data_IF_937088884278
#
_entry.id   IF_937088884278
#
_cell.length_a   1.000
_cell.length_b   1.000
_cell.length_c   1.000
_cell.angle_alpha   90.00
_cell.angle_beta   90.00
_cell.angle_gamma   90.00
#
_symmetry.space_group_name_H-M   'P 1'
#
loop_
_entity.id
_entity.type
_entity.pdbx_description
1 polymer ?
#
# COMPACT_ATOMS: atom_id res chain seq x y z
N UNK A 1 3.93 -29.64 -73.72
CA UNK A 1 4.23 -28.39 -72.81
C UNK A 1 3.40 -28.85 -71.66
N UNK A 2 3.64 -29.45 -71.04
CA UNK A 2 2.93 -29.96 -69.09
C UNK A 2 4.10 -30.56 -68.70
N UNK A 3 5.12 -29.93 -68.40
CA UNK A 3 6.34 -30.82 -67.49
C UNK A 3 6.96 -29.70 -65.61
N UNK A 4 6.78 -28.81 -66.27
CA UNK A 4 7.68 -27.76 -65.24
C UNK A 4 6.99 -27.01 -63.85
N UNK A 5 4.92 -27.15 -63.96
CA UNK A 5 4.53 -26.56 -63.08
C UNK A 5 4.45 -27.36 -61.93
N UNK A 6 4.69 -28.49 -61.66
CA UNK A 6 4.26 -29.47 -60.66
C UNK A 6 5.56 -29.45 -60.08
N UNK A 7 6.83 -29.29 -60.20
CA UNK A 7 8.07 -29.60 -59.38
C UNK A 7 8.24 -27.99 -58.84
N UNK A 8 8.05 -26.86 -59.45
CA UNK A 8 8.06 -26.23 -59.12
C UNK A 8 7.25 -25.57 -57.89
N UNK A 9 5.73 -26.11 -58.32
CA UNK A 9 4.67 -26.28 -56.85
C UNK A 9 5.78 -26.76 -56.03
N UNK A 10 6.23 -27.72 -55.88
CA UNK A 10 5.87 -29.12 -54.77
C UNK A 10 7.07 -28.28 -53.98
N UNK A 11 8.37 -27.08 -54.77
CA UNK A 11 9.70 -26.69 -54.09
C UNK A 11 8.99 -25.39 -53.54
N UNK A 12 8.42 -24.89 -53.83
CA UNK A 12 7.73 -23.83 -53.55
C UNK A 12 6.53 -24.00 -51.88
N UNK A 13 6.17 -25.02 -52.06
CA UNK A 13 5.33 -25.51 -50.79
C UNK A 13 6.00 -25.97 -49.86
N UNK A 14 6.94 -26.93 -50.14
CA UNK A 14 8.08 -27.32 -49.29
C UNK A 14 9.13 -26.04 -48.44
N UNK A 15 9.26 -25.50 -49.31
CA UNK A 15 9.92 -23.89 -48.84
C UNK A 15 9.32 -22.92 -48.10
N UNK A 16 7.78 -23.07 -47.99
CA UNK A 16 7.21 -22.05 -47.48
C UNK A 16 6.51 -23.01 -45.86
N UNK A 17 6.76 -24.35 -46.23
CA UNK A 17 6.48 -25.02 -44.93
C UNK A 17 7.25 -25.14 -43.85
N UNK A 18 8.87 -24.93 -44.29
CA UNK A 18 10.05 -24.96 -43.79
C UNK A 18 10.08 -23.57 -43.04
N UNK A 19 9.68 -23.07 -44.03
CA UNK A 19 9.54 -20.83 -43.37
C UNK A 19 8.43 -21.01 -42.27
N UNK A 20 7.54 -21.38 -42.57
CA UNK A 20 6.57 -21.93 -41.28
C UNK A 20 7.05 -22.80 -39.92
N UNK A 21 7.79 -23.40 -40.11
CA UNK A 21 8.63 -24.04 -38.73
C UNK A 21 9.29 -23.67 -38.26
N UNK A 22 10.27 -22.70 -39.24
CA UNK A 22 10.95 -21.71 -38.52
C UNK A 22 10.60 -20.69 -37.92
N UNK A 23 9.83 -19.91 -38.28
CA UNK A 23 9.53 -18.97 -37.69
C UNK A 23 8.37 -19.54 -36.58
N UNK A 24 7.97 -20.00 -37.01
CA UNK A 24 7.31 -20.95 -35.19
C UNK A 24 8.12 -21.19 -34.57
N UNK A 25 9.36 -21.48 -34.70
CA UNK A 25 10.09 -22.25 -33.68
C UNK A 25 11.37 -20.61 -33.14
N UNK A 26 11.34 -19.90 -33.81
CA UNK A 26 11.87 -18.56 -33.36
C UNK A 26 11.23 -17.81 -32.64
N UNK A 27 10.00 -17.48 -32.86
CA UNK A 27 8.96 -17.16 -32.01
C UNK A 27 8.89 -18.01 -30.83
N UNK A 28 8.62 -18.69 -30.96
CA UNK A 28 8.68 -19.61 -28.71
C UNK A 28 9.86 -19.86 -28.44
N UNK A 29 10.98 -19.57 -29.48
CA UNK A 29 12.42 -19.44 -28.77
C UNK A 29 12.74 -18.12 -28.00
N UNK A 30 11.91 -16.99 -28.85
CA UNK A 30 11.37 -15.76 -28.03
C UNK A 30 10.98 -15.80 -27.49
N UNK A 31 10.15 -16.47 -27.07
CA UNK A 31 8.43 -16.51 -26.09
C UNK A 31 9.17 -16.85 -24.54
N UNK A 32 10.19 -17.66 -24.86
CA UNK A 32 10.61 -18.46 -23.79
C UNK A 32 11.74 -17.59 -23.01
N UNK A 33 12.42 -16.85 -23.91
CA UNK A 33 13.60 -16.22 -23.26
C UNK A 33 13.15 -14.46 -22.34
N UNK A 34 12.25 -14.43 -23.13
CA UNK A 34 11.64 -13.01 -22.09
C UNK A 34 10.98 -13.57 -20.71
N UNK A 35 10.10 -15.06 -20.85
CA UNK A 35 9.55 -15.42 -19.64
C UNK A 35 10.33 -15.89 -18.64
N UNK A 36 11.46 -16.44 -18.84
CA UNK A 36 12.30 -17.14 -17.80
C UNK A 36 12.93 -16.19 -16.95
N UNK A 37 13.40 -15.17 -17.32
CA UNK A 37 14.01 -14.23 -15.61
C UNK A 37 12.74 -13.77 -14.94
N UNK A 38 11.39 -14.15 -15.34
CA UNK A 38 10.60 -13.76 -14.54
C UNK A 38 10.06 -15.08 -14.05
N UNK A 39 10.27 -15.81 -14.33
CA UNK A 39 10.28 -17.38 -13.87
C UNK A 39 11.15 -17.19 -12.99
N UNK A 40 11.84 -17.10 -12.81
CA UNK A 40 13.50 -17.27 -12.41
C UNK A 40 13.52 -16.32 -11.16
N UNK A 41 13.12 -15.41 -11.35
CA UNK A 41 12.63 -14.13 -9.99
C UNK A 41 11.90 -14.63 -8.99
N UNK A 42 10.22 -15.13 -9.96
CA UNK A 42 9.60 -16.03 -9.13
C UNK A 42 10.04 -17.13 -8.34
N UNK A 43 10.53 -17.87 -9.04
CA UNK A 43 11.11 -18.92 -8.24
C UNK A 43 11.71 -18.73 -7.21
N UNK A 44 13.03 -17.56 -7.22
CA UNK A 44 13.63 -17.49 -6.06
C UNK A 44 13.27 -16.94 -4.83
N UNK A 45 11.76 -15.81 -5.26
CA UNK A 45 10.86 -15.55 -4.11
C UNK A 45 10.01 -16.73 -3.56
N UNK A 46 9.60 -17.69 -4.33
CA UNK A 46 8.80 -18.84 -3.65
C UNK A 46 9.93 -19.82 -2.65
N UNK A 47 10.88 -19.68 -3.10
CA UNK A 47 12.50 -20.58 -2.41
C UNK A 47 12.25 -19.33 -0.77
N UNK A 48 12.55 -18.28 -1.14
CA UNK A 48 12.82 -17.27 0.16
C UNK A 48 11.66 -17.28 0.92
N UNK A 49 10.40 -17.01 0.41
CA UNK A 49 9.06 -17.76 1.14
C UNK A 49 8.95 -19.12 2.43
N UNK A 50 9.65 -20.21 1.01
CA UNK A 50 10.01 -21.15 1.89
C UNK A 50 10.78 -21.46 3.26
N UNK A 51 12.03 -20.54 2.86
CA UNK A 51 13.10 -20.78 4.16
C UNK A 51 12.29 -19.77 5.55
N UNK A 52 11.30 -18.50 4.51
CA UNK A 52 11.28 -18.17 6.09
C UNK A 52 10.10 -18.40 7.16
N UNK A 53 8.98 -19.24 6.44
CA UNK A 53 8.17 -19.61 6.63
C UNK A 53 8.65 -21.12 7.43
N UNK A 54 9.65 -21.51 7.16
CA UNK A 54 10.09 -22.89 7.99
C UNK A 54 10.88 -22.17 9.07
N UNK A 55 11.64 -20.64 9.21
CA UNK A 55 11.84 -19.67 10.38
C UNK A 55 10.94 -19.61 11.30
N UNK A 56 9.65 -19.27 10.94
CA UNK A 56 9.25 -19.06 11.86
C UNK A 56 8.05 -20.01 12.37
N UNK A 57 7.97 -20.68 11.32
CA UNK A 57 7.21 -22.18 11.52
C UNK A 57 8.11 -22.83 13.50
N UNK A 58 9.52 -22.84 13.17
CA UNK A 58 10.40 -23.39 14.14
C UNK A 58 9.97 -24.50 14.95
N UNK A 59 9.49 -25.48 13.60
CA UNK A 59 9.15 -26.85 13.82
C UNK A 59 9.85 -28.11 13.87
N UNK A 60 9.84 -28.41 14.52
CA UNK A 60 11.08 -29.99 14.45
C UNK A 60 10.60 -30.73 13.44
N UNK A 61 11.91 -31.03 12.87
CA UNK A 61 11.66 -32.45 11.78
C UNK A 61 10.97 -31.69 10.41
N UNK A 62 10.83 -30.24 10.33
CA UNK A 62 9.76 -29.57 8.93
C UNK A 62 10.38 -29.50 7.90
N UNK A 63 11.87 -29.68 8.15
CA UNK A 63 13.21 -28.68 6.82
C UNK A 63 12.35 -29.30 5.43
N UNK A 64 12.43 -30.78 5.94
CA UNK A 64 12.35 -31.49 4.24
C UNK A 64 10.77 -31.00 3.56
N UNK A 65 10.14 -30.63 4.36
CA UNK A 65 8.49 -30.17 3.95
C UNK A 65 8.47 -29.04 3.33
N UNK A 66 9.85 -27.94 4.16
CA UNK A 66 9.92 -26.79 2.88
C UNK A 66 10.91 -26.70 2.17
N UNK A 67 11.58 -27.58 2.09
CA UNK A 67 12.58 -27.55 1.37
C UNK A 67 11.49 -28.26 -0.05
N UNK A 68 10.58 -29.46 0.27
CA UNK A 68 10.13 -29.73 -1.15
C UNK A 68 8.96 -28.70 -1.55
N UNK A 69 8.24 -28.20 -0.54
CA UNK A 69 7.14 -27.03 -1.24
C UNK A 69 7.87 -26.04 -1.54
N UNK A 70 9.41 -25.72 -1.65
CA UNK A 70 9.78 -24.22 -1.87
C UNK A 70 9.96 -24.58 -3.58
N UNK A 71 10.47 -25.94 -3.60
CA UNK A 71 10.96 -26.25 -5.22
C UNK A 71 9.61 -26.37 -5.37
N UNK A 72 8.64 -27.30 -5.20
CA UNK A 72 7.42 -27.38 -6.24
C UNK A 72 6.85 -25.75 -6.15
N UNK A 73 6.38 -25.25 -5.44
CA UNK A 73 6.45 -23.87 -5.67
C UNK A 73 6.95 -23.23 -6.78
N UNK A 74 8.65 -22.81 -6.82
CA UNK A 74 9.29 -22.39 -7.64
C UNK A 74 9.37 -23.30 -9.47
N UNK A 75 9.15 -24.74 -9.04
CA UNK A 75 8.89 -25.35 -10.53
C UNK A 75 7.89 -25.53 -11.21
N UNK A 76 6.85 -24.84 -10.80
CA UNK A 76 5.69 -24.76 -11.05
C UNK A 76 5.51 -23.41 -11.46
N UNK A 77 6.25 -22.10 -11.87
CA UNK A 77 6.71 -21.05 -12.27
C UNK A 77 6.93 -21.48 -13.99
N UNK A 78 7.77 -22.62 -14.31
CA UNK A 78 8.24 -22.62 -15.72
C UNK A 78 9.94 -23.02 -15.55
N UNK A 79 10.45 -23.48 -16.33
CA UNK A 79 11.88 -23.58 -16.81
C UNK A 79 12.79 -22.89 -15.57
N UNK A 80 12.35 -21.24 -15.92
CA UNK A 80 13.00 -20.52 -14.73
C UNK A 80 13.05 -20.58 -13.74
N UNK A 81 12.05 -21.09 -12.99
CA UNK A 81 11.68 -21.11 -11.45
C UNK A 81 12.34 -22.32 -11.11
N UNK A 82 12.55 -23.31 -12.17
CA UNK A 82 12.61 -24.70 -11.76
C UNK A 82 14.62 -24.94 -11.69
N UNK A 83 14.97 -23.73 -12.67
CA UNK A 83 16.42 -23.73 -12.50
C UNK A 83 16.74 -22.46 -11.20
N UNK A 84 15.92 -21.40 -10.76
CA UNK A 84 16.03 -20.83 -9.88
C UNK A 84 16.24 -21.60 -8.21
N UNK A 85 15.47 -22.76 -8.00
CA UNK A 85 15.25 -23.84 -7.14
C UNK A 85 16.17 -24.80 -6.77
N UNK A 86 16.71 -24.83 -8.19
CA UNK A 86 18.00 -25.76 -8.18
C UNK A 86 19.09 -24.99 -7.61
N UNK A 87 19.53 -23.78 -8.50
CA UNK A 87 20.87 -22.87 -8.19
C UNK A 87 20.70 -22.88 -6.36
N UNK A 88 19.48 -21.99 -5.95
CA UNK A 88 19.28 -21.65 -4.61
C UNK A 88 19.53 -22.92 -3.69
N UNK A 89 18.99 -24.36 -3.94
CA UNK A 89 19.66 -25.72 -3.21
C UNK A 89 20.62 -25.56 -3.16
N UNK A 90 21.38 -25.70 -4.44
CA UNK A 90 23.03 -26.34 -4.28
C UNK A 90 23.44 -25.23 -3.43
N UNK A 91 23.49 -23.85 -3.45
CA UNK A 91 24.26 -22.54 -2.81
C UNK A 91 23.80 -23.13 -1.83
N UNK A 92 22.61 -23.46 -0.99
CA UNK A 92 22.35 -23.82 0.46
C UNK A 92 23.39 -24.58 1.01
N UNK A 93 23.23 -26.16 0.50
CA UNK A 93 23.94 -26.93 0.44
C UNK A 93 25.27 -26.85 0.54
N UNK A 94 26.47 -26.03 -0.07
CA UNK A 94 27.42 -25.54 -0.27
C UNK A 94 27.69 -24.65 1.18
N UNK A 95 26.95 -23.81 1.83
CA UNK A 95 27.29 -22.84 2.91
C UNK A 95 26.82 -23.81 4.09
N UNK A 96 26.07 -25.12 4.00
CA UNK A 96 25.44 -25.53 5.44
C UNK A 96 26.99 -26.71 5.40
N UNK A 97 27.26 -27.01 3.97
CA UNK A 97 29.14 -27.82 4.67
C UNK A 97 30.06 -27.19 4.46
N UNK A 98 30.22 -25.81 4.11
CA UNK A 98 31.38 -25.07 5.03
C UNK A 98 31.42 -24.85 6.36
N UNK A 99 29.99 -24.90 6.95
CA UNK A 99 29.74 -24.59 8.39
C UNK A 99 30.27 -25.53 8.75
N UNK A 100 30.91 -25.64 10.55
CA UNK A 100 31.28 -26.17 11.35
C UNK A 100 29.69 -26.72 12.09
N UNK A 101 28.56 -27.55 11.24
CA UNK A 101 26.88 -27.24 11.25
C UNK A 101 26.83 -28.84 12.23
N UNK A 102 27.77 -29.71 12.50
CA UNK A 102 27.37 -31.02 12.87
C UNK A 102 26.84 -31.88 11.95
N UNK A 103 26.73 -31.20 10.48
CA UNK A 103 25.46 -32.52 9.85
C UNK A 103 26.08 -33.41 8.72
N UNK A 104 26.01 -34.50 8.98
CA UNK A 104 26.20 -35.93 8.48
C UNK A 104 25.94 -36.11 6.77
N UNK A 105 26.56 -36.86 5.99
CA UNK A 105 26.21 -36.75 4.51
C UNK A 105 24.98 -37.17 4.36
N UNK A 106 24.11 -38.16 5.10
CA UNK A 106 23.05 -39.01 5.12
C UNK A 106 21.72 -37.67 5.19
N UNK A 107 22.08 -36.20 5.88
CA UNK A 107 21.05 -35.36 6.29
C UNK A 107 21.05 -34.68 4.84
N UNK A 108 22.03 -34.38 4.09
CA UNK A 108 22.25 -33.74 3.25
C UNK A 108 21.75 -34.22 1.91
N UNK A 109 21.75 -35.82 1.75
CA UNK A 109 21.35 -36.92 1.05
C UNK A 109 19.54 -36.76 1.00
N UNK A 110 18.79 -36.44 2.38
CA UNK A 110 17.84 -36.67 2.25
C UNK A 110 16.96 -35.43 2.11
N UNK A 111 17.71 -34.02 2.36
CA UNK A 111 17.57 -32.97 1.86
C UNK A 111 17.53 -33.05 0.36
N UNK A 112 18.52 -33.38 -0.19
CA UNK A 112 18.68 -33.35 -2.27
C UNK A 112 17.23 -34.21 -2.15
N UNK A 113 16.43 -35.25 -1.56
CA UNK A 113 15.60 -35.88 -1.92
C UNK A 113 14.18 -35.59 -2.19
N UNK A 114 14.40 -34.37 -0.79
CA UNK A 114 13.36 -33.73 -0.82
C UNK A 114 13.32 -32.49 -1.61
N UNK A 115 14.29 -31.92 -1.98
CA UNK A 115 14.19 -30.92 -3.21
C UNK A 115 13.99 -31.54 -4.18
N UNK A 116 14.67 -32.42 -4.97
CA UNK A 116 14.02 -33.23 -6.06
C UNK A 116 12.86 -33.88 -6.13
N UNK A 117 11.79 -34.12 -5.11
CA UNK A 117 10.99 -34.36 -5.11
C UNK A 117 9.93 -33.43 -5.67
N UNK A 118 10.10 -32.21 -4.42
CA UNK A 118 8.95 -30.97 -5.24
C UNK A 118 9.52 -30.50 -6.74
N UNK A 119 10.34 -30.35 -7.20
CA UNK A 119 11.04 -30.00 -8.15
C UNK A 119 10.45 -30.78 -9.48
N UNK A 120 9.77 -31.77 -9.30
CA UNK A 120 9.55 -32.94 -9.97
C UNK A 120 7.89 -33.31 -9.84
N UNK A 121 7.38 -32.02 -9.44
CA UNK A 121 5.59 -32.05 -9.22
C UNK A 121 5.48 -33.13 -7.76
N UNK A 122 6.03 -33.22 -7.45
CA UNK A 122 5.09 -34.51 -6.00
C UNK A 122 5.07 -33.61 -4.97
N UNK A 123 3.95 -34.15 -4.41
CA UNK A 123 3.64 -33.36 -3.18
C UNK A 123 3.72 -33.12 -2.19
N UNK A 124 4.19 -32.20 -1.84
CA UNK A 124 5.33 -31.57 -0.78
C UNK A 124 4.71 -32.08 0.81
N UNK A 125 3.38 -32.48 0.95
CA UNK A 125 2.87 -33.46 2.18
C UNK A 125 3.19 -34.72 2.21
N UNK A 126 4.01 -35.46 1.57
CA UNK A 126 4.83 -36.58 1.93
C UNK A 126 5.75 -36.38 2.38
N UNK A 127 6.23 -35.09 2.73
CA UNK A 127 7.28 -34.75 3.89
C UNK A 127 6.45 -33.78 5.01
N UNK A 128 5.49 -33.76 5.24
CA UNK A 128 4.69 -32.64 6.52
C UNK A 128 5.10 -33.65 7.36
N UNK A 129 5.03 -32.88 8.63
CA UNK A 129 5.40 -33.51 10.18
C UNK A 129 3.97 -33.42 10.69
N UNK A 130 3.56 -34.40 11.49
CA UNK A 130 2.34 -34.00 12.17
C UNK A 130 1.97 -32.97 12.96
N UNK A 131 0.59 -31.91 13.01
CA UNK A 131 0.48 -31.18 13.78
C UNK A 131 1.42 -29.86 13.20
N UNK A 132 2.05 -29.60 12.04
CA UNK A 132 2.39 -28.77 11.70
C UNK A 132 0.82 -27.81 10.53
N UNK A 133 1.52 -26.75 11.60
CA UNK A 133 -0.09 -25.80 11.00
C UNK A 133 -0.28 -25.35 9.54
N UNK A 134 -1.32 -26.11 9.12
CA UNK A 134 -1.64 -25.36 7.50
C UNK A 134 -1.52 -24.39 7.75
N UNK A 135 -0.82 -23.21 6.63
CA UNK A 135 -0.96 -21.77 6.81
C UNK A 135 -1.68 -20.63 6.85
N UNK A 136 -1.70 -20.14 8.46
CA UNK A 136 -3.24 -20.43 9.02
C UNK A 136 -4.14 -19.39 7.63
N UNK A 137 -5.58 -19.87 7.91
CA UNK A 137 -6.56 -18.75 7.57
C UNK A 137 -6.65 -18.01 8.54
N UNK A 138 -6.75 -17.98 10.35
CA UNK A 138 -6.69 -17.33 10.88
C UNK A 138 -5.60 -15.65 10.95
N UNK A 139 -4.31 -15.83 10.85
CA UNK A 139 -3.62 -14.73 10.33
C UNK A 139 -4.39 -13.94 9.68
N UNK A 140 -4.69 -14.66 8.07
CA UNK A 140 -5.32 -13.90 7.20
C UNK A 140 -6.57 -13.62 7.30
N UNK A 141 -7.49 -14.12 8.59
CA UNK A 141 -8.49 -13.62 8.80
C UNK A 141 -7.90 -12.21 9.90
N UNK A 142 -7.37 -12.39 11.14
CA UNK A 142 -7.11 -11.28 11.83
C UNK A 142 -6.64 -9.55 10.83
N UNK A 143 -5.46 -10.36 9.83
CA UNK A 143 -5.58 -8.88 9.18
C UNK A 143 -6.45 -8.51 8.08
N UNK A 144 -7.79 -9.28 7.34
CA UNK A 144 -8.79 -8.66 6.83
C UNK A 144 -9.68 -8.38 7.80
N UNK A 145 -9.79 -8.56 8.76
CA UNK A 145 -10.23 -8.32 10.07
C UNK A 145 -10.27 -6.57 10.32
N UNK A 146 -8.75 -6.54 10.63
CA UNK A 146 -8.50 -5.32 11.14
C UNK A 146 -8.12 -4.23 9.93
N UNK A 147 -8.18 -4.67 9.11
CA UNK A 147 -7.91 -3.56 7.44
C UNK A 147 -9.22 -3.24 7.06
N UNK A 148 -10.76 -3.93 7.89
CA UNK A 148 -11.85 -3.70 7.25
C UNK A 148 -12.18 -2.70 8.66
N UNK A 149 -12.27 -2.97 9.75
CA UNK A 149 -12.34 -1.87 11.02
C UNK A 149 -11.86 -1.01 10.87
N UNK A 150 -10.23 -0.46 10.05
CA UNK A 150 -9.80 0.53 9.66
C UNK A 150 -10.22 1.22 8.63
N UNK A 151 -10.70 0.67 7.54
CA UNK A 151 -11.72 0.97 6.37
C UNK A 151 -13.09 1.79 6.75
N UNK A 152 -13.18 0.92 7.65
CA UNK A 152 -15.12 1.72 8.09
C UNK A 152 -14.61 3.09 8.59
N UNK A 153 -14.08 2.75 9.43
CA UNK A 153 -13.51 4.19 10.88
C UNK A 153 -12.90 5.66 9.49
N UNK A 154 -12.10 5.56 8.74
CA UNK A 154 -11.63 6.40 7.97
C UNK A 154 -12.57 6.71 6.92
N UNK A 155 -13.42 5.81 6.16
CA UNK A 155 -14.77 6.37 5.52
C UNK A 155 -15.72 6.97 6.13
N UNK A 156 -16.32 6.74 7.70
CA UNK A 156 -17.21 7.73 8.17
C UNK A 156 -17.18 8.42 8.53
N UNK A 157 -15.68 9.00 8.68
CA UNK A 157 -14.95 10.55 8.64
C UNK A 157 -14.60 11.23 7.60
N UNK A 158 -14.70 10.55 6.48
CA UNK A 158 -14.68 11.55 5.04
C UNK A 158 -15.63 11.85 5.15
N UNK A 159 -17.11 11.22 5.22
CA UNK A 159 -18.05 11.53 4.74
C UNK A 159 -18.63 12.73 5.10
N UNK A 160 -18.48 12.65 6.17
CA UNK A 160 -18.31 13.88 7.63
C UNK A 160 -18.15 15.07 7.22
N UNK A 161 -17.07 14.65 6.81
CA UNK A 161 -15.93 16.03 6.50
C UNK A 161 -16.28 17.28 5.87
N UNK A 162 -16.72 17.20 4.50
CA UNK A 162 -17.35 17.83 3.54
C UNK A 162 -18.65 18.63 4.35
N UNK A 163 -19.27 18.23 4.82
CA UNK A 163 -20.41 18.62 5.89
C UNK A 163 -20.03 19.46 6.64
N UNK A 164 -19.14 18.89 7.42
CA UNK A 164 -18.48 20.03 8.43
C UNK A 164 -18.11 21.23 7.72
N UNK A 165 -16.91 20.99 6.97
CA UNK A 165 -16.29 21.75 5.80
C UNK A 165 -17.30 23.59 5.59
N UNK A 166 -18.38 23.17 5.13
CA UNK A 166 -19.25 23.48 4.51
C UNK A 166 -20.10 24.50 5.35
N UNK A 167 -20.42 23.61 6.47
CA UNK A 167 -21.14 24.05 7.76
C UNK A 167 -20.61 25.41 8.61
N UNK A 168 -18.94 24.74 9.13
CA UNK A 168 -17.97 25.76 9.42
C UNK A 168 -17.46 26.99 8.49
N UNK A 169 -18.01 27.26 7.14
CA UNK A 169 -17.51 28.28 6.35
C UNK A 169 -18.94 28.45 6.79
N UNK A 170 -20.31 28.49 7.06
CA UNK A 170 -21.01 29.35 6.84
C UNK A 170 -20.80 30.34 8.71
N UNK A 171 -20.72 29.27 9.57
CA UNK A 171 -20.73 30.01 10.62
C UNK A 171 -19.43 31.14 10.35
N UNK A 172 -18.46 30.58 9.93
CA UNK A 172 -17.31 31.72 9.72
C UNK A 172 -18.25 33.21 8.79
N UNK A 173 -18.95 32.79 7.92
CA UNK A 173 -19.51 34.35 7.38
C UNK A 173 -20.60 34.61 8.01
N UNK A 174 -21.21 33.65 8.67
CA UNK A 174 -22.26 34.33 9.70
C UNK A 174 -21.65 35.51 10.66
N UNK A 175 -20.50 35.09 11.15
CA UNK A 175 -19.55 35.87 12.16
C UNK A 175 -19.41 37.14 11.99
N UNK A 176 -19.01 37.19 10.60
CA UNK A 176 -18.27 38.38 9.78
C UNK A 176 -19.79 39.05 9.29
N UNK A 177 -20.58 38.29 8.98
CA UNK A 177 -22.02 39.50 9.05
C UNK A 177 -22.80 39.95 10.13
N UNK A 178 -22.18 39.37 11.32
CA UNK A 178 -22.84 39.72 12.57
C UNK A 178 -21.87 41.21 13.18
N UNK A 179 -20.46 40.80 12.49
CA UNK A 179 -19.63 41.62 13.40
C UNK A 179 -19.88 43.17 12.25
N UNK A 180 -20.15 43.15 10.83
CA UNK A 180 -20.34 44.28 10.17
C UNK A 180 -21.93 44.42 10.70
N UNK A 181 -22.96 43.87 10.76
CA UNK A 181 -23.93 44.85 11.19
C UNK A 181 -24.21 45.13 12.66
N UNK A 182 -23.67 44.42 13.92
CA UNK A 182 -22.99 45.28 15.09
C UNK A 182 -22.32 46.72 14.81
N UNK A 183 -21.54 46.56 13.80
CA UNK A 183 -20.93 48.11 14.47
C UNK A 183 -20.39 48.54 15.49
N UNK A 184 -19.85 47.62 16.60
CA UNK A 184 -19.66 48.02 17.67
C UNK A 184 -18.03 47.79 17.68
N UNK A 185 -18.18 48.83 18.74
CA UNK A 185 -16.59 49.45 19.02
C UNK A 185 -16.21 48.38 20.06
N UNK A 186 -14.56 47.58 19.29
CA UNK A 186 -13.98 46.96 19.91
C UNK A 186 -14.59 45.17 20.16
N UNK A 187 -15.56 45.00 18.80
CA UNK A 187 -16.05 43.71 19.29
C UNK A 187 -15.50 42.87 17.54
N UNK A 188 -14.33 43.05 17.01
CA UNK A 188 -13.68 43.09 16.04
C UNK A 188 -13.01 40.66 16.62
N UNK A 189 -12.35 41.02 18.34
CA UNK A 189 -12.05 39.51 18.46
C UNK A 189 -13.03 38.95 19.27
N UNK A 190 -13.96 39.55 19.58
CA UNK A 190 -15.08 38.37 19.75
C UNK A 190 -15.85 37.64 18.76
N UNK A 191 -16.06 38.56 17.16
CA UNK A 191 -16.95 37.66 16.10
C UNK A 191 -15.56 36.76 15.52
N UNK A 192 -14.51 37.24 15.90
CA UNK A 192 -12.84 36.33 15.56
C UNK A 192 -13.24 35.03 16.28
N UNK A 193 -13.05 34.98 17.49
CA UNK A 193 -12.90 34.04 18.24
C UNK A 193 -14.70 33.27 17.88
N UNK A 194 -15.51 33.96 18.10
CA UNK A 194 -17.02 33.58 18.16
C UNK A 194 -17.15 32.15 16.43
N UNK A 195 -17.03 32.93 15.50
CA UNK A 195 -16.94 32.13 13.99
C UNK A 195 -15.98 31.12 14.21
N UNK A 196 -14.73 30.93 15.09
CA UNK A 196 -13.56 30.14 14.96
C UNK A 196 -14.51 28.62 16.07
N UNK A 197 -15.00 28.89 17.08
CA UNK A 197 -15.56 28.21 17.89
C UNK A 197 -16.36 27.68 17.26
N UNK A 198 -17.90 28.31 16.67
CA UNK A 198 -18.86 28.24 16.21
C UNK A 198 -18.55 27.03 15.07
N UNK A 199 -17.50 27.03 14.21
CA UNK A 199 -16.98 26.69 12.86
C UNK A 199 -16.53 25.33 13.65
N UNK A 200 -15.37 25.10 14.76
CA UNK A 200 -14.79 24.27 15.17
C UNK A 200 -15.97 22.53 15.85
N UNK A 201 -16.76 23.50 16.38
CA UNK A 201 -17.82 22.49 17.21
C UNK A 201 -18.38 21.82 16.21
N UNK A 202 -18.28 22.08 14.82
CA UNK A 202 -19.11 20.60 13.74
C UNK A 202 -18.01 19.63 13.21
N UNK A 203 -16.62 19.88 14.19
CA UNK A 203 -15.58 18.97 14.04
C UNK A 203 -14.57 19.19 13.12
N UNK A 204 -13.54 18.11 12.70
CA UNK A 204 -12.73 18.34 12.06
C UNK A 204 -12.52 19.28 10.63
N UNK A 205 -13.51 18.93 9.79
CA UNK A 205 -13.60 20.01 8.57
C UNK A 205 -14.28 21.24 9.34
N UNK A 206 -14.96 21.44 10.57
CA UNK A 206 -15.51 22.87 10.28
C UNK A 206 -14.07 23.55 11.07
N UNK A 207 -13.19 23.11 11.70
CA UNK A 207 -11.91 23.42 12.58
C UNK A 207 -10.88 23.83 11.42
N UNK A 208 -11.14 22.82 10.13
CA UNK A 208 -9.99 23.39 9.10
C UNK A 208 -10.73 24.26 8.50
N UNK A 209 -11.45 24.21 8.14
CA UNK A 209 -12.59 25.77 7.40
C UNK A 209 -12.33 26.70 8.27
N UNK A 210 -12.41 26.76 9.22
CA UNK A 210 -12.26 28.16 10.41
C UNK A 210 -10.23 28.61 10.33
N UNK A 211 -9.57 27.52 10.27
CA UNK A 211 -8.54 27.89 9.65
C UNK A 211 -7.85 28.28 8.13
N UNK A 212 -8.75 27.85 7.19
CA UNK A 212 -8.14 28.39 6.10
C UNK A 212 -8.71 29.59 5.83
N UNK A 213 -10.22 30.14 6.56
CA UNK A 213 -11.00 31.32 6.33
C UNK A 213 -9.97 32.29 6.97
N UNK A 214 -9.27 31.96 8.60
CA UNK A 214 -8.73 33.07 9.26
C UNK A 214 -7.49 33.26 8.06
N UNK A 215 -6.60 32.40 7.91
CA UNK A 215 -5.31 32.42 7.35
C UNK A 215 -5.49 33.25 5.92
N UNK A 216 -6.54 32.81 4.99
CA UNK A 216 -6.69 33.65 4.14
C UNK A 216 -7.56 34.85 4.41
N UNK A 217 -8.24 35.18 5.45
CA UNK A 217 -8.46 36.80 5.53
C UNK A 217 -7.25 38.11 6.05
N UNK A 218 -6.08 36.98 6.93
CA UNK A 218 -4.72 37.68 7.55
C UNK A 218 -3.82 38.23 6.33
N UNK A 219 -4.06 37.10 5.32
CA UNK A 219 -3.15 37.35 3.62
C UNK A 219 -3.69 38.72 2.93
N UNK A 220 -4.99 38.52 3.00
CA UNK A 220 -5.53 39.87 2.11
C UNK A 220 -5.12 41.42 3.18
N UNK A 221 -5.55 41.36 4.37
CA UNK A 221 -5.20 42.57 5.30
C UNK A 221 -4.09 42.80 5.11
N UNK A 222 -2.78 42.02 4.53
CA UNK A 222 -1.53 41.99 5.12
C UNK A 222 -1.01 42.93 3.53
N UNK A 223 -1.89 42.11 2.17
CA UNK A 223 -1.77 42.76 1.03
C UNK A 223 -2.28 43.99 0.56
N UNK A 224 -3.42 44.44 1.57
CA UNK A 224 -4.04 45.52 1.27
C UNK A 224 -3.08 46.36 2.10
N UNK A 225 -3.02 48.05 2.06
CA UNK A 225 -2.37 48.93 2.48
C UNK A 225 -3.36 49.13 3.31
N UNK A 226 -3.70 48.56 4.53
CA UNK A 226 -4.68 49.05 5.74
C UNK A 226 -4.26 49.44 6.42
N UNK A 227 -3.27 50.21 6.74
CA UNK A 227 -2.47 50.47 7.73
C UNK A 227 -2.39 49.78 9.23
N UNK A 228 -2.94 48.72 9.33
CA UNK A 228 -3.34 47.84 10.43
C UNK A 228 -1.01 47.13 10.96
N UNK A 229 -1.36 47.75 12.14
CA UNK A 229 0.13 46.95 12.32
C UNK A 229 0.20 45.91 13.10
N UNK A 230 1.48 44.85 12.47
CA UNK A 230 1.83 43.02 12.75
C UNK A 230 1.10 43.11 14.32
N UNK A 231 1.06 43.84 15.47
CA UNK A 231 0.87 43.83 16.57
C UNK A 231 -1.07 42.76 16.39
N UNK A 232 -1.74 44.12 15.63
CA UNK A 232 -3.20 43.69 15.17
C UNK A 232 -3.63 42.27 14.97
N UNK A 233 -2.58 42.04 13.80
CA UNK A 233 -2.99 40.46 13.15
C UNK A 233 -2.25 39.65 13.80
N UNK A 234 -0.83 39.75 15.33
CA UNK A 234 -0.94 38.71 16.21
C UNK A 234 -2.46 38.56 17.08
N UNK A 235 -3.08 39.53 17.38
CA UNK A 235 -4.06 39.99 18.34
C UNK A 235 -5.47 38.95 17.82
N UNK A 236 -5.80 39.20 16.33
CA UNK A 236 -6.30 38.34 15.87
C UNK A 236 -6.81 36.85 15.73
N UNK A 237 -5.05 36.67 15.23
CA UNK A 237 -4.90 34.90 15.28
C UNK A 237 -4.75 34.74 16.80
N UNK A 238 -4.66 35.10 17.67
CA UNK A 238 -5.03 34.87 19.32
C UNK A 238 -6.16 34.28 19.57
N UNK A 239 -7.41 35.37 18.75
CA UNK A 239 -8.43 35.15 18.46
C UNK A 239 -8.87 33.81 18.21
N UNK A 240 -8.78 33.85 17.16
CA UNK A 240 -8.74 33.11 15.70
C UNK A 240 -8.92 31.80 16.72
N UNK A 241 -7.25 31.80 17.52
CA UNK A 241 -6.96 30.24 17.87
C UNK A 241 -7.84 30.31 19.00
N UNK A 242 -8.17 30.83 19.99
CA UNK A 242 -8.86 30.84 21.46
C UNK A 242 -10.06 29.85 20.91
N UNK A 243 -10.97 30.75 19.97
CA UNK A 243 -12.27 29.80 19.48
C UNK A 243 -12.02 28.97 19.07
N UNK A 244 -11.28 28.21 18.37
CA UNK A 244 -11.04 27.40 17.60
C UNK A 244 -10.39 26.01 17.94
N UNK A 245 -10.22 26.57 19.67
CA UNK A 245 -9.64 25.73 20.50
C UNK A 245 -10.45 25.21 21.67
N UNK A 246 -11.97 25.70 21.66
CA UNK A 246 -12.94 25.53 22.18
C UNK A 246 -13.12 26.58 23.38
N UNK A 247 -12.40 27.33 23.27
CA UNK A 247 -12.14 28.44 24.40
C UNK A 247 -13.44 29.40 24.48
N UNK A 248 -14.22 29.80 25.34
CA UNK A 248 -15.26 30.43 25.18
C UNK A 248 -14.92 32.13 24.73
N UNK A 249 -15.81 32.47 23.59
CA UNK A 249 -16.02 33.76 22.87
C UNK A 249 -16.02 35.22 23.65
N UNK A 250 -16.63 34.75 24.87
CA UNK A 250 -16.99 36.35 25.37
C UNK A 250 -16.00 36.29 26.38
N UNK A 251 -14.61 35.80 26.58
CA UNK A 251 -13.96 36.43 26.74
C UNK A 251 -13.08 37.34 26.27
N UNK A 252 -13.65 37.79 24.80
CA UNK A 252 -13.50 39.04 24.39
C UNK A 252 -14.25 39.62 23.78
N UNK A 253 -15.90 39.79 24.32
CA UNK A 253 -17.30 40.14 24.01
C UNK A 253 -16.34 41.53 24.91
N UNK A 254 -16.71 43.12 24.25
CA UNK A 254 -16.99 43.84 24.75
C UNK A 254 -18.18 44.51 25.77
N UNK A 255 -18.51 45.26 26.75
CA UNK A 255 -19.18 45.88 27.53
C UNK A 255 -20.46 46.36 26.16
N UNK A 256 -21.74 46.23 26.39
CA UNK A 256 -22.66 46.47 25.80
C UNK A 256 -22.97 46.15 24.21
N UNK A 257 -22.04 44.82 23.67
CA UNK A 257 -22.59 44.39 23.22
C UNK A 257 -23.86 43.51 23.18
N UNK A 258 -25.07 43.69 21.93
CA UNK A 258 -26.29 43.24 22.22
C UNK A 258 -26.20 41.97 22.79
N UNK A 259 -26.91 41.15 23.19
CA UNK A 259 -27.34 39.62 23.36
C UNK A 259 -27.54 38.89 22.51
N UNK A 260 -28.04 39.51 21.22
CA UNK A 260 -28.28 38.49 20.09
C UNK A 260 -27.04 37.95 19.28
N UNK A 261 -25.99 39.28 19.41
CA UNK A 261 -24.50 38.42 19.09
C UNK A 261 -24.02 37.54 19.88
#
# INVERSE_FOLDING_TARGET
MLGDGRVVRSSAIMKLILAVLVLVFLVETQAQWYRFPGQAAGGAKDMWRAYRDMRQANWKNSDKYFHARGNYDAAKRGPGGRWAAKVISDAREAVQGFGNSGRGRADSAADQAANRWGRNGGDPNRYRPKGLPKNSAIMKLILAVLVLVLLVETQAQWHRFPGQAAGGAKDMWRAYRDMRQANWKNSDKYFHARGNYDAAKRGPGGRWAAKVISDAREAVQGFGNSGRGRADSAADQAANRWGRNGGDPNRYRPKGLPKKY
#
